data_IF_816733272870
#
_entry.id   IF_816733272870
#
_cell.length_a   1.000
_cell.length_b   1.000
_cell.length_c   1.000
_cell.angle_alpha   90.00
_cell.angle_beta   90.00
_cell.angle_gamma   90.00
#
_symmetry.space_group_name_H-M   'P 1'
#
loop_
_entity.id
_entity.type
_entity.pdbx_description
1 polymer ?
#
# COMPACT_ATOMS: atom_id res chain seq x y z
N UNK A 1 20.38 -1.30 5.95
CA UNK A 1 18.84 -1.78 6.15
C UNK A 1 17.85 -0.97 6.85
N UNK A 2 16.73 -0.65 6.09
CA UNK A 2 15.73 0.51 6.94
C UNK A 2 14.73 -0.24 7.30
N UNK A 3 14.19 0.13 8.49
CA UNK A 3 13.33 -0.14 9.04
C UNK A 3 11.93 0.64 8.83
N UNK A 4 10.97 0.17 8.62
CA UNK A 4 10.04 1.08 8.69
C UNK A 4 8.82 0.55 8.90
N UNK A 5 7.89 1.32 10.14
CA UNK A 5 6.84 0.52 10.70
C UNK A 5 5.56 1.21 9.88
N UNK A 6 4.82 0.27 9.05
CA UNK A 6 3.30 0.54 8.17
C UNK A 6 2.25 1.17 8.94
N UNK A 7 2.32 1.36 10.34
CA UNK A 7 1.00 2.23 11.07
C UNK A 7 2.09 3.82 10.87
N UNK A 8 2.86 4.00 10.64
CA UNK A 8 3.65 4.96 10.92
C UNK A 8 3.45 6.19 9.65
N UNK A 9 3.13 4.71 8.46
CA UNK A 9 2.82 5.63 7.00
C UNK A 9 1.30 5.95 6.37
N UNK A 10 1.33 6.96 5.62
CA UNK A 10 0.00 7.37 5.20
C UNK A 10 -0.70 6.68 4.51
N UNK A 11 -1.97 6.53 4.66
CA UNK A 11 -2.83 5.66 4.05
C UNK A 11 -2.87 6.28 2.71
N UNK A 12 -2.87 5.63 1.60
CA UNK A 12 -2.91 6.71 0.12
C UNK A 12 -4.14 6.49 -0.16
N UNK A 13 -4.84 7.96 -0.03
CA UNK A 13 -6.04 7.98 -0.82
C UNK A 13 -6.10 6.76 -2.17
N UNK A 14 -6.99 6.46 -2.57
CA UNK A 14 -7.62 5.11 -3.89
C UNK A 14 -8.91 5.54 -3.90
N UNK A 15 -9.64 5.27 -4.97
CA UNK A 15 -10.87 5.14 -5.47
C UNK A 15 -11.27 4.07 -5.03
N UNK A 16 -10.92 2.85 -4.39
CA UNK A 16 -11.38 2.02 -3.99
C UNK A 16 -11.47 1.76 -2.46
N UNK A 17 -10.96 3.11 -1.41
CA UNK A 17 -11.18 2.70 -0.29
C UNK A 17 -10.37 1.81 0.33
N UNK A 18 -9.27 1.66 -0.14
CA UNK A 18 -8.19 0.14 0.55
C UNK A 18 -7.75 0.82 1.15
N UNK A 19 -7.18 -0.06 2.17
CA UNK A 19 -5.70 0.74 3.46
C UNK A 19 -4.39 0.14 2.79
N UNK A 20 -4.01 1.38 1.85
CA UNK A 20 -2.85 1.02 0.34
C UNK A 20 -1.56 2.53 1.42
N UNK A 21 -0.79 1.50 1.81
CA UNK A 21 0.67 2.20 2.15
C UNK A 21 1.67 1.76 1.68
N UNK A 22 2.61 3.14 1.56
CA UNK A 22 3.37 2.77 0.73
C UNK A 22 4.96 2.75 1.55
N UNK A 23 5.74 1.27 1.71
CA UNK A 23 7.15 1.16 2.51
C UNK A 23 8.22 1.54 2.19
N UNK A 24 8.50 1.55 0.56
CA UNK A 24 9.65 1.60 0.12
C UNK A 24 8.86 1.99 -1.44
N UNK A 25 10.08 2.91 -2.40
CA UNK A 25 9.94 3.13 -3.39
C UNK A 25 11.25 3.68 -3.91
N UNK A 26 12.07 2.87 -4.86
CA UNK A 26 13.32 3.39 -5.76
C UNK A 26 12.74 2.95 -7.18
N UNK A 27 14.11 3.40 -8.01
CA UNK A 27 14.22 2.73 -9.53
C UNK A 27 13.94 1.50 -9.38
N UNK A 28 14.39 0.67 -8.66
CA UNK A 28 14.69 -0.70 -8.93
C UNK A 28 13.46 -1.56 -7.84
N UNK A 29 12.98 -1.42 -7.11
CA UNK A 29 11.73 -1.53 -6.44
C UNK A 29 11.13 -1.00 -5.38
N UNK A 30 9.74 -1.19 -5.50
CA UNK A 30 8.39 -0.99 -4.92
C UNK A 30 7.67 -1.75 -3.61
N UNK A 31 7.60 -1.18 -2.71
CA UNK A 31 7.02 -2.07 -1.30
C UNK A 31 5.81 -1.42 -0.79
N UNK A 32 4.26 -1.94 -1.09
CA UNK A 32 3.22 -1.41 -1.11
C UNK A 32 2.87 -2.46 0.37
N UNK A 33 1.87 -2.04 1.03
CA UNK A 33 1.67 -2.59 2.36
C UNK A 33 -0.17 -2.67 1.93
N UNK A 34 -0.86 -3.35 1.99
CA UNK A 34 -2.24 -3.55 1.51
C UNK A 34 -3.25 -4.05 2.23
N UNK A 35 -4.06 -3.79 2.67
CA UNK A 35 -5.19 -4.63 3.68
C UNK A 35 -6.17 -4.41 3.33
N UNK A 36 -6.67 -5.76 2.91
CA UNK A 36 -8.20 -6.01 2.45
C UNK A 36 -9.08 -6.27 3.57
N UNK A 37 -10.00 -5.60 3.72
CA UNK A 37 -11.39 -6.40 4.33
C UNK A 37 -12.24 -6.82 3.23
N UNK A 38 -12.99 -7.90 3.83
CA UNK A 38 -14.02 -8.81 3.36
C UNK A 38 -14.92 -8.05 2.59
N UNK A 39 -14.89 -8.03 0.93
CA UNK A 39 -15.74 -7.02 0.20
C UNK A 39 -14.76 -6.05 -1.03
N UNK A 40 -13.30 -5.95 -0.21
CA UNK A 40 -12.48 -4.80 -1.22
C UNK A 40 -11.78 -5.58 -1.88
N UNK A 41 -12.13 -6.77 -2.15
CA UNK A 41 -11.31 -7.79 -3.20
C UNK A 41 -10.94 -7.34 -4.62
N UNK A 42 -11.43 -6.44 -5.12
CA UNK A 42 -11.15 -6.55 -6.37
C UNK A 42 -10.59 -5.17 -7.16
N UNK A 43 -9.41 -4.92 -7.14
CA UNK A 43 -8.40 -4.44 -7.24
C UNK A 43 -7.52 -4.24 -8.34
N UNK A 44 -6.91 -3.71 -9.26
CA UNK A 44 -6.07 -3.60 -10.07
C UNK A 44 -4.99 -2.37 -9.69
N UNK A 45 -4.47 -2.71 -8.69
CA UNK A 45 -3.51 -1.72 -7.83
C UNK A 45 -2.29 -1.26 -8.15
N UNK A 46 -1.88 -2.57 -9.33
CA UNK A 46 -0.35 -1.79 -10.41
C UNK A 46 -1.00 -1.71 -11.72
N UNK A 47 -0.99 -0.08 -11.88
CA UNK A 47 -0.40 0.39 -12.93
C UNK A 47 0.48 1.15 -13.03
#
# INVERSE_FOLDING_TARGET
MRITYWKDEEVKDNPHGVDVRKLYDNEHAQVMHITLKPGESRSTLIS
#
